data_IF_983546561249
#
_entry.id   IF_983546561249
#
_cell.length_a   1.000
_cell.length_b   1.000
_cell.length_c   1.000
_cell.angle_alpha   90.00
_cell.angle_beta   90.00
_cell.angle_gamma   90.00
#
_symmetry.space_group_name_H-M   'P 1'
#
loop_
_entity.id
_entity.type
_entity.pdbx_description
1 polymer ?
#
# COMPACT_ATOMS: atom_id res chain seq x y z
N UNK A 1 -11.45 10.50 -8.37
CA UNK A 1 -10.63 10.26 -7.41
C UNK A 1 -10.87 8.67 -7.55
N UNK A 2 -9.62 7.83 -7.39
CA UNK A 2 -9.56 6.44 -7.09
C UNK A 2 -9.56 5.71 -5.73
N UNK A 3 -10.66 4.88 -5.09
CA UNK A 3 -10.75 4.79 -3.85
C UNK A 3 -9.40 3.54 -3.75
N UNK A 4 -8.43 3.61 -3.18
CA UNK A 4 -7.91 2.11 -2.74
C UNK A 4 -7.95 1.88 -1.48
N UNK A 5 -7.53 0.48 -1.09
CA UNK A 5 -7.66 -0.56 0.25
C UNK A 5 -6.64 -1.16 0.42
N UNK A 6 -5.81 -1.61 1.24
CA UNK A 6 -5.30 -2.55 1.59
C UNK A 6 -5.45 -4.18 1.31
N UNK A 7 -5.11 -4.79 1.03
CA UNK A 7 -5.16 -6.11 0.50
C UNK A 7 -4.19 -7.06 1.08
N UNK A 8 -4.46 -8.30 1.78
CA UNK A 8 -3.22 -9.71 2.06
C UNK A 8 -3.00 -9.64 0.68
N UNK A 9 -1.34 -9.72 0.11
CA UNK A 9 -0.81 -10.26 -0.57
C UNK A 9 -0.50 -11.66 -0.93
N UNK A 10 -0.02 -12.11 -1.67
CA UNK A 10 0.70 -13.58 -1.56
C UNK A 10 2.27 -13.07 -1.27
N UNK A 11 2.54 -13.91 0.18
CA UNK A 11 3.68 -14.21 0.81
C UNK A 11 3.85 -12.69 1.44
N UNK A 12 3.61 -12.87 3.11
CA UNK A 12 4.07 -11.70 3.64
C UNK A 12 3.75 -10.17 3.06
N UNK A 13 3.14 -10.06 2.57
CA UNK A 13 3.30 -8.43 1.65
C UNK A 13 1.29 -8.08 1.27
N UNK A 14 1.23 -7.06 2.08
CA UNK A 14 0.23 -6.29 2.08
C UNK A 14 -0.26 -5.07 0.90
N UNK A 15 -1.36 -5.38 -0.36
CA UNK A 15 -1.12 -4.37 -0.93
C UNK A 15 -1.57 -3.39 -1.26
N UNK A 16 -1.70 -1.97 -1.66
CA UNK A 16 -2.24 -0.77 -1.69
C UNK A 16 -3.00 -1.28 -3.41
N UNK A 17 -4.28 -1.40 -3.09
CA UNK A 17 -5.04 -1.71 -4.60
C UNK A 17 -5.66 -1.12 -4.85
N UNK A 18 -6.26 -0.43 -6.09
CA UNK A 18 -7.84 0.18 -6.44
C UNK A 18 -8.95 -1.15 -6.98
N UNK A 19 -10.15 -0.44 -6.80
CA UNK A 19 -11.50 -1.68 -7.40
C UNK A 19 -10.89 -2.66 -8.43
N UNK A 20 -9.88 -1.74 -9.25
CA UNK A 20 -9.62 -2.78 -10.66
C UNK A 20 -8.16 -4.30 -9.98
N UNK A 21 -8.33 -4.03 -8.67
CA UNK A 21 -6.83 -4.42 -8.68
C UNK A 21 -5.60 -4.21 -8.87
N UNK A 22 -5.32 -2.87 -9.57
CA UNK A 22 -4.09 -2.11 -9.09
C UNK A 22 -3.54 -1.82 -8.55
N UNK A 23 -1.94 -2.44 -8.78
CA UNK A 23 -1.14 -1.88 -7.32
C UNK A 23 -0.67 -0.28 -7.23
N UNK A 24 -0.53 0.07 -6.60
CA UNK A 24 -0.31 1.87 -6.14
C UNK A 24 1.28 1.27 -5.01
N UNK A 25 0.84 0.68 -4.29
CA UNK A 25 2.48 0.24 -3.54
C UNK A 25 2.19 -1.12 -2.94
N UNK A 26 2.51 -1.20 -2.09
CA UNK A 26 2.87 -2.35 -1.20
C UNK A 26 3.90 -2.47 -0.05
N UNK A 27 3.65 -3.47 1.35
CA UNK A 27 4.12 -3.32 2.46
C UNK A 27 4.70 -4.70 2.59
N UNK A 28 6.39 -5.14 2.53
CA UNK A 28 6.54 -6.48 2.71
C UNK A 28 7.65 -6.18 3.92
N UNK A 29 7.71 -7.92 4.57
CA UNK A 29 8.90 -7.74 5.23
C UNK A 29 10.45 -7.30 5.16
N UNK A 30 11.32 -6.76 5.75
CA UNK A 30 12.65 -6.37 5.88
C UNK A 30 13.26 -6.71 7.06
N UNK A 31 15.02 -6.40 7.06
CA UNK A 31 15.74 -6.67 7.95
C UNK A 31 15.34 -5.60 9.35
N UNK A 32 14.58 -4.88 9.12
CA UNK A 32 14.34 -4.20 10.45
C UNK A 32 13.12 -3.40 10.74
N UNK A 33 12.17 -4.55 10.10
CA UNK A 33 11.10 -4.47 10.27
C UNK A 33 10.16 -4.78 8.59
N UNK A 34 9.47 -3.48 8.42
CA UNK A 34 8.95 -3.34 7.07
C UNK A 34 9.38 -2.39 5.94
N UNK A 35 9.48 -2.68 4.97
CA UNK A 35 9.49 -1.61 3.75
C UNK A 35 8.41 -1.60 2.68
N UNK A 36 8.29 0.08 3.05
CA UNK A 36 7.26 0.41 2.28
C UNK A 36 7.55 0.30 0.60
N UNK A 37 6.83 0.11 -0.50
CA UNK A 37 7.29 -0.16 -1.43
C UNK A 37 6.11 1.07 -2.54
N UNK A 38 6.28 1.95 -3.29
CA UNK A 38 5.30 2.61 -4.12
C UNK A 38 5.71 2.25 -5.65
N UNK A 39 4.34 1.82 -6.05
CA UNK A 39 4.59 1.28 -7.54
C UNK A 39 4.70 2.80 -8.40
N UNK A 40 5.37 2.74 -9.68
CA UNK A 40 5.36 3.33 -10.44
C UNK A 40 3.65 3.04 -11.35
N UNK A 41 2.70 4.17 -11.39
CA UNK A 41 1.54 4.33 -12.27
C UNK A 41 0.99 2.61 -12.33
N UNK A 42 0.64 2.38 -11.52
CA UNK A 42 -0.14 0.81 -10.82
C UNK A 42 -0.01 0.05 -11.96
N UNK A 43 1.26 -0.86 -11.70
CA UNK A 43 1.39 -2.15 -12.57
C UNK A 43 0.60 -3.06 -12.61
N UNK A 44 0.42 -3.98 -13.56
CA UNK A 44 0.40 -5.93 -13.35
C UNK A 44 1.35 -5.88 -12.79
N UNK A 45 1.88 -7.81 -12.44
CA UNK A 45 2.49 -8.12 -11.79
C UNK A 45 4.01 -8.07 -12.66
N UNK A 46 4.94 -8.41 -12.42
CA UNK A 46 5.93 -7.47 -11.23
C UNK A 46 6.04 -5.65 -11.54
N UNK A 47 5.00 -5.37 -10.25
CA UNK A 47 5.26 -3.60 -9.98
C UNK A 47 6.44 -3.45 -10.19
N UNK A 48 6.96 -2.61 -10.53
CA UNK A 48 8.54 -1.94 -10.83
C UNK A 48 8.09 -1.14 -9.29
N UNK A 49 9.05 -0.83 -8.70
CA UNK A 49 9.40 -0.08 -7.11
C UNK A 49 9.82 1.36 -8.02
N UNK A 50 9.01 2.70 -7.59
CA UNK A 50 9.30 4.03 -8.45
C UNK A 50 9.94 4.65 -6.80
N UNK A 51 9.92 4.22 -5.60
CA UNK A 51 10.26 4.51 -4.21
C UNK A 51 10.32 3.35 -3.40
N UNK A 52 11.12 3.45 -2.08
CA UNK A 52 10.94 2.22 -1.00
C UNK A 52 11.33 3.08 0.03
N UNK A 53 11.29 2.59 1.62
CA UNK A 53 11.88 2.88 2.69
C UNK A 53 11.59 1.92 3.40
N UNK A 54 12.24 1.92 4.76
CA UNK A 54 12.74 0.89 5.91
C UNK A 54 11.92 1.81 6.96
N UNK A 55 11.12 0.80 7.78
CA UNK A 55 10.44 1.20 8.91
C UNK A 55 10.30 0.17 10.02
N UNK A 56 10.22 0.50 10.82
CA UNK A 56 10.33 -0.37 12.37
C UNK A 56 9.37 -1.36 12.41
N UNK A 57 7.99 -0.60 12.01
CA UNK A 57 6.63 -1.03 12.41
C UNK A 57 5.91 -1.20 10.89
N UNK A 58 5.03 -2.02 10.40
CA UNK A 58 3.92 -2.09 9.00
C UNK A 58 3.39 -0.91 8.92
N UNK A 59 2.92 -0.51 10.72
CA UNK A 59 2.17 0.51 10.40
C UNK A 59 2.84 2.04 9.81
N UNK A 60 4.37 2.07 10.21
CA UNK A 60 4.93 3.03 9.80
C UNK A 60 4.85 3.03 8.43
N UNK A 61 5.45 2.22 7.76
CA UNK A 61 5.28 1.32 6.20
C UNK A 61 4.10 1.83 5.44
N UNK A 62 3.07 1.86 5.81
CA UNK A 62 1.54 2.19 5.99
C UNK A 62 1.22 3.32 4.89
N UNK A 63 1.43 4.16 6.31
CA UNK A 63 1.20 5.55 6.52
C UNK A 63 2.45 6.17 5.64
N UNK A 64 3.08 5.91 5.30
CA UNK A 64 4.48 6.14 4.14
C UNK A 64 3.81 5.98 2.88
N UNK A 65 3.78 4.54 2.10
CA UNK A 65 3.30 4.30 0.95
C UNK A 65 1.94 5.47 1.09
N UNK A 66 1.12 5.44 2.19
CA UNK A 66 -0.58 6.29 1.03
C UNK A 66 -0.05 7.56 1.44
N UNK A 67 1.05 8.49 1.85
CA UNK A 67 1.22 9.37 1.56
C UNK A 67 2.34 9.64 0.35
N UNK A 68 3.00 9.10 -0.16
CA UNK A 68 4.25 8.77 -1.07
C UNK A 68 2.61 8.48 -2.19
N UNK A 69 1.72 7.47 -2.42
CA UNK A 69 1.21 7.57 -3.94
C UNK A 69 0.48 8.61 -3.68
N UNK A 70 -0.18 9.17 -2.77
CA UNK A 70 -1.09 10.84 -2.51
C UNK A 70 -0.22 11.74 -3.66
N UNK A 71 0.76 11.90 -2.97
CA UNK A 71 2.23 13.23 -3.25
C UNK A 71 2.52 12.53 -4.89
N UNK A 72 2.60 11.57 -5.32
CA UNK A 72 2.75 11.24 -7.04
C UNK A 72 1.72 11.01 -7.77
N UNK A 73 -0.31 11.19 -7.42
CA UNK A 73 -1.02 11.36 -7.83
C UNK A 73 -1.39 12.45 -8.56
N UNK A 74 -1.26 12.06 -9.98
CA UNK A 74 -2.11 13.26 -10.72
C UNK A 74 -3.51 13.70 -10.51
N UNK A 75 -4.67 13.32 -9.56
CA UNK A 75 -5.63 13.19 -9.18
C UNK A 75 -5.88 13.03 -7.48
N UNK A 76 -6.52 13.36 -6.80
CA UNK A 76 -6.52 13.46 -5.31
C UNK A 76 -6.99 11.74 -5.67
N UNK A 77 -6.73 10.64 -4.47
CA UNK A 77 -6.62 9.98 -3.58
C UNK A 77 -7.69 9.47 -2.28
N UNK A 78 -8.73 8.57 -2.62
CA UNK A 78 -8.95 8.35 -1.16
C UNK A 78 -8.47 7.05 -0.43
N UNK A 79 -7.32 6.72 0.61
CA UNK A 79 -7.13 5.51 1.12
C UNK A 79 -9.03 5.05 1.99
N UNK A 80 -9.21 3.82 1.79
CA UNK A 80 -10.16 3.19 2.52
C UNK A 80 -9.68 2.37 3.45
N UNK A 81 -9.96 3.08 4.69
CA UNK A 81 -9.55 1.65 5.97
C UNK A 81 -10.91 1.18 5.77
N UNK A 82 -11.15 -0.22 5.56
CA UNK A 82 -11.63 -1.47 6.22
C UNK A 82 -11.62 -1.34 7.83
N UNK A 83 -12.70 -0.82 8.17
CA UNK A 83 -12.84 -0.54 9.95
C UNK A 83 -12.97 -2.35 9.78
N UNK A 84 -11.81 -2.85 10.21
CA UNK A 84 -12.31 -3.77 10.85
C UNK A 84 -13.71 -3.97 11.94
N UNK A 85 -14.90 -4.75 11.38
CA UNK A 85 -15.98 -5.27 12.16
C UNK A 85 -15.83 -5.53 13.79
N UNK A 86 -15.58 -4.22 14.27
CA UNK A 86 -15.80 -4.43 15.78
C UNK A 86 -16.99 -4.55 16.14
N UNK A 87 -17.78 -5.33 15.79
CA UNK A 87 -19.27 -5.61 16.04
C UNK A 87 -19.14 -7.36 15.74
N UNK A 88 -19.07 -8.12 17.01
CA UNK A 88 -20.13 -9.52 17.37
C UNK A 88 -19.07 -10.58 17.34
N UNK A 89 -18.41 -11.02 18.57
CA UNK A 89 -18.85 -11.70 19.61
C UNK A 89 -18.62 -11.79 20.89
#
# INVERSE_FOLDING_TARGET
MPDLRWVAGPVHCTDLVDAFGKVFGYVGPCSTGARGYVVQAGSEWPPRPAAFTDHAHVDAARLWVETEVAARSLRPIRVIRDREAAEGT
#
